data_IF_820110697647
#
_entry.id   IF_820110697647
#
_cell.length_a   1.000
_cell.length_b   1.000
_cell.length_c   1.000
_cell.angle_alpha   90.00
_cell.angle_beta   90.00
_cell.angle_gamma   90.00
#
_symmetry.space_group_name_H-M   'P 1'
#
loop_
_entity.id
_entity.type
_entity.pdbx_description
1 polymer ?
#
# COMPACT_ATOMS: atom_id res chain seq x y z
N UNK A 1 -40.61 -6.91 -16.56
CA UNK A 1 -39.66 -6.55 -15.19
C UNK A 1 -39.20 -8.32 -15.08
N UNK A 2 -37.79 -7.72 -14.90
CA UNK A 2 -36.72 -8.82 -14.48
C UNK A 2 -35.31 -7.52 -14.50
N UNK A 3 -34.98 -7.35 -13.40
CA UNK A 3 -33.86 -6.70 -13.60
C UNK A 3 -32.56 -7.67 -13.36
N UNK A 4 -31.48 -7.92 -14.22
CA UNK A 4 -30.39 -9.14 -14.26
C UNK A 4 -29.47 -7.97 -13.85
N UNK A 5 -29.73 -7.99 -12.25
CA UNK A 5 -27.95 -7.52 -11.38
C UNK A 5 -26.83 -8.28 -11.66
N UNK A 6 -26.25 -8.14 -12.97
CA UNK A 6 -25.34 -9.33 -13.11
C UNK A 6 -24.29 -8.35 -11.88
N UNK A 7 -24.15 -8.66 -10.69
CA UNK A 7 -22.90 -8.51 -10.11
C UNK A 7 -21.80 -9.02 -10.70
N UNK A 8 -20.85 -8.32 -11.11
CA UNK A 8 -19.57 -7.94 -11.58
C UNK A 8 -18.71 -8.76 -10.21
N UNK A 9 -18.21 -9.62 -9.88
CA UNK A 9 -17.91 -9.79 -8.70
C UNK A 9 -16.35 -9.17 -9.23
N UNK A 10 -16.12 -7.63 -9.08
CA UNK A 10 -14.78 -7.39 -10.14
C UNK A 10 -13.63 -7.47 -8.35
N UNK A 11 -12.83 -8.07 -8.37
CA UNK A 11 -11.62 -8.08 -7.71
C UNK A 11 -10.99 -6.79 -7.12
N UNK A 12 -11.00 -5.91 -7.02
CA UNK A 12 -10.52 -4.50 -6.26
C UNK A 12 -9.40 -5.07 -6.42
N UNK A 13 -8.84 -4.46 -7.25
CA UNK A 13 -7.34 -4.53 -6.94
C UNK A 13 -6.70 -3.41 -5.68
N UNK A 14 -6.19 -3.33 -4.73
CA UNK A 14 -5.98 -1.88 -4.28
C UNK A 14 -4.14 -1.90 -3.75
N UNK A 15 -4.09 -0.62 -3.90
CA UNK A 15 -2.62 -0.47 -3.32
C UNK A 15 -2.51 0.44 -2.58
N UNK A 16 -2.47 0.57 -1.49
CA UNK A 16 -2.49 1.33 -0.21
C UNK A 16 -1.24 1.93 0.37
N UNK A 17 -0.90 3.02 0.45
CA UNK A 17 0.30 3.34 1.36
C UNK A 17 0.12 4.82 2.06
N UNK A 18 1.04 4.77 3.06
CA UNK A 18 1.11 5.64 4.22
C UNK A 18 2.16 6.94 3.63
N UNK A 19 2.44 7.96 4.26
CA UNK A 19 2.95 9.24 3.96
C UNK A 19 3.47 9.86 5.12
N UNK A 20 5.39 10.52 5.49
CA UNK A 20 5.06 11.41 6.17
C UNK A 20 4.71 12.21 5.27
N UNK A 21 3.71 13.48 6.45
CA UNK A 21 3.61 14.69 6.49
C UNK A 21 4.58 16.19 5.87
N UNK A 22 5.65 15.54 6.98
CA UNK A 22 6.17 16.71 6.84
C UNK A 22 7.83 16.61 5.28
N UNK A 23 7.64 15.20 5.19
CA UNK A 23 8.97 14.96 4.46
C UNK A 23 8.23 14.85 2.71
N UNK A 24 6.63 14.43 3.06
CA UNK A 24 6.07 13.78 1.94
C UNK A 24 6.47 12.69 1.13
N UNK A 25 7.04 11.44 2.20
CA UNK A 25 8.22 10.83 1.69
C UNK A 25 7.03 9.33 1.89
N UNK A 26 7.19 8.30 1.40
CA UNK A 26 6.47 6.62 1.42
C UNK A 26 6.80 6.05 2.99
N UNK A 27 6.25 6.07 3.88
CA UNK A 27 6.39 5.33 5.16
C UNK A 27 6.34 3.93 5.28
N UNK A 28 5.08 2.75 4.85
CA UNK A 28 4.62 2.39 4.43
C UNK A 28 3.57 1.84 3.10
N UNK A 29 3.64 0.93 2.00
CA UNK A 29 3.22 0.65 1.31
C UNK A 29 1.98 -1.01 1.24
N UNK A 30 1.53 -1.66 1.04
CA UNK A 30 0.55 -2.55 0.92
C UNK A 30 0.20 -2.95 -0.53
N UNK A 31 0.40 -3.88 -0.72
CA UNK A 31 0.45 -4.47 -1.68
C UNK A 31 -1.41 -5.15 -1.93
N UNK A 32 -1.76 -5.33 -3.19
CA UNK A 32 -3.19 -6.35 -3.53
C UNK A 32 -3.12 -7.69 -2.90
N UNK A 33 -1.88 -8.16 -2.39
CA UNK A 33 -1.79 -9.48 -2.06
C UNK A 33 -1.37 -9.12 -0.42
N UNK A 34 -1.86 -8.06 -0.19
CA UNK A 34 -1.58 -7.74 2.00
C UNK A 34 -0.50 -7.68 1.86
N UNK A 35 0.41 -7.88 1.31
CA UNK A 35 1.89 -7.81 1.98
C UNK A 35 2.70 -6.35 2.05
N UNK A 36 2.52 -5.44 3.08
CA UNK A 36 3.47 -4.72 3.86
C UNK A 36 5.29 -4.09 3.37
N UNK A 37 5.45 -3.35 2.71
CA UNK A 37 6.95 -3.20 2.78
C UNK A 37 6.71 -1.60 4.00
N UNK A 38 7.66 -1.27 4.50
CA UNK A 38 8.05 -0.28 5.43
C UNK A 38 9.25 0.06 4.98
N UNK A 39 9.18 1.59 4.79
CA UNK A 39 10.63 2.38 4.72
C UNK A 39 11.18 3.19 5.90
N UNK A 40 12.01 3.66 6.36
CA UNK A 40 12.62 4.46 7.31
C UNK A 40 13.23 6.07 6.61
N UNK A 41 13.01 6.69 7.18
CA UNK A 41 14.11 8.26 6.59
C UNK A 41 14.58 8.91 8.05
N UNK A 42 15.76 9.51 7.83
CA UNK A 42 16.20 10.49 8.42
C UNK A 42 15.38 11.73 8.61
N UNK A 43 15.84 12.36 9.51
CA UNK A 43 14.72 13.78 9.66
C UNK A 43 15.55 14.66 8.72
N UNK A 44 16.47 14.25 7.58
CA UNK A 44 17.04 14.83 6.01
C UNK A 44 16.17 14.26 4.64
N UNK A 45 15.24 13.35 5.26
CA UNK A 45 14.54 12.39 4.38
C UNK A 45 15.16 11.70 3.22
N UNK A 46 16.26 11.17 4.05
CA UNK A 46 16.89 10.38 3.34
C UNK A 46 16.97 8.81 4.06
N UNK A 47 17.05 7.68 2.84
CA UNK A 47 16.18 6.18 3.25
C UNK A 47 17.09 5.80 4.29
N UNK A 48 16.96 5.18 5.03
CA UNK A 48 17.71 4.54 6.17
C UNK A 48 17.54 3.48 6.42
N UNK A 49 15.69 2.77 6.18
CA UNK A 49 16.06 0.64 6.23
C UNK A 49 14.85 0.90 5.18
N UNK A 50 14.88 -0.60 4.76
CA UNK A 50 13.53 -1.23 3.98
C UNK A 50 13.24 -2.29 5.27
N UNK A 51 12.43 -1.94 5.21
CA UNK A 51 11.77 -3.47 5.93
C UNK A 51 10.97 -4.46 4.62
N UNK A 52 11.20 -5.30 4.27
CA UNK A 52 9.57 -6.15 3.15
C UNK A 52 8.83 -7.20 3.72
N UNK A 53 8.06 -7.23 3.55
CA UNK A 53 7.08 -7.99 3.81
C UNK A 53 7.61 -9.27 4.09
N UNK A 54 7.33 -10.41 5.67
CA UNK A 54 7.88 -11.78 5.77
C UNK A 54 7.44 -12.41 5.63
N UNK A 55 6.51 -12.62 4.00
CA UNK A 55 6.01 -13.52 3.36
C UNK A 55 6.49 -13.75 2.54
N UNK A 56 7.11 -14.43 1.24
CA UNK A 56 6.96 -15.14 0.33
C UNK A 56 6.72 -16.33 0.67
#
# INVERSE_FOLDING_TARGET
MRPCTSGSTVTRLAYVGTWDRGLGAITSSTDPNSLSTSVTYDGLGRLTSVTPPTSQ
#
